data_IF_043435164962
#
_entry.id   IF_043435164962
#
_cell.length_a   1.000
_cell.length_b   1.000
_cell.length_c   1.000
_cell.angle_alpha   90.00
_cell.angle_beta   90.00
_cell.angle_gamma   90.00
#
_symmetry.space_group_name_H-M   'P 1'
#
loop_
_entity.id
_entity.type
_entity.pdbx_description
1 polymer ?
#
# COMPACT_ATOMS: atom_id res chain seq x y z
N UNK A 1 8.51 6.39 -1.82
CA UNK A 1 7.99 4.83 -1.45
C UNK A 1 6.57 4.29 -1.48
N UNK A 2 5.67 4.42 -2.30
CA UNK A 2 4.45 4.58 -2.13
C UNK A 2 3.78 2.93 -1.71
N UNK A 3 4.51 2.29 -1.97
CA UNK A 3 4.33 0.99 -1.24
C UNK A 3 4.74 0.61 -0.19
N UNK A 4 5.76 1.25 0.44
CA UNK A 4 5.93 1.15 2.16
C UNK A 4 7.25 -0.35 2.15
N UNK A 5 7.69 -0.70 1.29
CA UNK A 5 8.55 -1.07 1.31
C UNK A 5 9.97 -0.98 1.51
N UNK A 6 10.45 -1.61 2.27
CA UNK A 6 12.06 -1.38 3.50
C UNK A 6 12.51 -0.99 2.11
N UNK A 7 13.78 -0.11 2.17
CA UNK A 7 14.16 0.13 0.90
C UNK A 7 15.62 -0.66 0.93
N UNK A 8 16.54 -1.12 2.12
CA UNK A 8 17.29 -1.80 2.54
C UNK A 8 17.07 -3.13 2.09
N UNK A 9 15.77 -3.70 1.57
CA UNK A 9 15.55 -4.63 1.31
C UNK A 9 14.95 -4.43 -0.77
N UNK A 10 15.45 -3.66 -1.15
CA UNK A 10 15.78 -3.23 -2.23
C UNK A 10 16.63 -2.97 -3.30
N UNK A 11 17.10 -3.73 -4.22
CA UNK A 11 18.02 -3.01 -5.06
C UNK A 11 18.20 -3.68 -6.43
N UNK A 12 18.81 -2.86 -6.97
CA UNK A 12 19.10 -3.19 -8.63
C UNK A 12 19.91 -3.70 -9.31
N UNK A 13 19.29 -4.98 -10.58
CA UNK A 13 20.26 -5.92 -10.26
C UNK A 13 20.47 -5.65 -12.07
N UNK A 14 21.37 -5.51 -12.65
CA UNK A 14 21.57 -4.86 -14.27
C UNK A 14 21.84 -6.26 -14.35
N UNK A 15 21.00 -6.98 -16.09
CA UNK A 15 21.39 -8.06 -16.43
C UNK A 15 23.07 -8.04 -16.70
N UNK A 16 23.86 -8.96 -17.25
CA UNK A 16 24.79 -9.04 -18.08
C UNK A 16 24.65 -9.43 -19.25
N UNK A 17 25.49 -9.36 -19.97
CA UNK A 17 25.00 -10.11 -21.87
C UNK A 17 24.83 -11.18 -22.07
N UNK A 18 24.96 -12.29 -21.42
CA UNK A 18 24.32 -13.85 -21.29
C UNK A 18 22.74 -13.93 -20.95
N UNK A 19 22.46 -12.82 -20.00
CA UNK A 19 20.96 -13.22 -19.29
C UNK A 19 20.11 -12.21 -20.50
N UNK A 20 21.06 -10.97 -20.89
CA UNK A 20 19.52 -10.38 -22.02
C UNK A 20 18.78 -10.83 -23.01
N UNK A 21 17.28 -10.55 -22.91
CA UNK A 21 16.68 -11.35 -24.23
C UNK A 21 17.32 -10.74 -25.11
N UNK A 22 17.09 -11.66 -26.14
CA UNK A 22 17.28 -11.32 -27.76
C UNK A 22 16.80 -9.93 -28.20
N UNK A 23 15.83 -9.43 -27.77
CA UNK A 23 15.69 -7.96 -28.01
C UNK A 23 15.64 -6.81 -27.33
N UNK A 24 16.55 -7.31 -26.39
CA UNK A 24 16.82 -6.28 -25.29
C UNK A 24 18.52 -5.56 -25.81
N UNK A 25 18.73 -4.62 -25.73
CA UNK A 25 19.95 -3.83 -25.76
C UNK A 25 20.62 -3.48 -24.00
N UNK A 26 19.68 -3.33 -23.54
CA UNK A 26 20.07 -3.02 -22.05
C UNK A 26 18.74 -3.73 -20.90
N UNK A 27 18.82 -4.34 -20.10
CA UNK A 27 17.78 -4.75 -19.16
C UNK A 27 18.30 -4.49 -17.31
N UNK A 28 17.36 -4.03 -16.48
CA UNK A 28 17.72 -3.67 -15.16
C UNK A 28 16.64 -4.32 -14.58
N UNK A 29 16.69 -5.07 -13.36
CA UNK A 29 15.60 -5.68 -12.27
C UNK A 29 15.70 -4.72 -11.45
N UNK A 30 14.33 -4.16 -10.47
CA UNK A 30 14.41 -4.16 -9.45
C UNK A 30 14.04 -5.15 -8.40
N UNK A 31 15.10 -6.40 -7.70
CA UNK A 31 14.39 -6.62 -6.69
C UNK A 31 14.44 -6.38 -5.29
N UNK A 32 13.48 -7.68 -4.50
CA UNK A 32 13.25 -7.45 -3.56
C UNK A 32 13.74 -8.86 -2.54
N UNK A 33 14.25 -8.51 -1.09
CA UNK A 33 14.77 -9.41 -0.70
C UNK A 33 13.53 -10.56 0.58
N UNK A 34 13.02 -11.39 -0.32
CA UNK A 34 12.72 -12.04 0.35
C UNK A 34 12.80 -12.90 1.36
N UNK A 35 12.02 -13.98 2.48
CA UNK A 35 12.31 -14.28 3.66
C UNK A 35 13.56 -15.83 2.32
N UNK A 36 13.24 -16.06 1.20
CA UNK A 36 13.33 -17.13 0.28
C UNK A 36 14.57 -16.68 0.00
N UNK A 37 15.29 -15.47 -0.52
CA UNK A 37 16.34 -14.38 -1.08
C UNK A 37 15.53 -13.91 -2.16
N UNK A 38 16.64 -12.83 -2.58
CA UNK A 38 16.53 -11.86 -3.73
C UNK A 38 15.93 -12.55 -4.97
N UNK A 39 14.93 -11.99 -5.45
CA UNK A 39 14.02 -12.00 -6.31
C UNK A 39 13.05 -10.56 -7.12
N UNK A 40 12.84 -10.94 -8.66
CA UNK A 40 12.69 -9.93 -9.10
C UNK A 40 11.26 -9.46 -8.92
N UNK A 41 10.88 -8.13 -8.95
CA UNK A 41 9.70 -7.67 -8.64
C UNK A 41 9.13 -6.71 -9.66
N UNK A 42 10.09 -6.47 -10.82
CA UNK A 42 9.71 -5.26 -11.73
C UNK A 42 11.16 -5.45 -12.61
N UNK A 43 10.71 -5.55 -14.06
CA UNK A 43 11.54 -5.69 -15.06
C UNK A 43 11.96 -4.37 -15.81
N UNK A 44 12.89 -3.27 -16.16
CA UNK A 44 12.95 -2.19 -16.80
C UNK A 44 13.97 -2.53 -18.03
N UNK A 45 13.37 -2.99 -19.50
CA UNK A 45 13.83 -2.99 -20.17
C UNK A 45 14.01 -2.18 -21.75
N UNK A 46 15.12 -1.98 -22.11
CA UNK A 46 15.29 -1.27 -23.02
C UNK A 46 15.34 -1.92 -24.56
N UNK A 47 13.89 -2.23 -25.10
CA UNK A 47 13.76 -3.13 -26.15
C UNK A 47 14.22 -2.65 -27.60
N UNK A 48 14.70 -1.31 -27.65
CA UNK A 48 15.03 -0.77 -29.01
C UNK A 48 14.24 -0.29 -29.88
N UNK A 49 13.86 -0.59 -30.91
CA UNK A 49 13.20 -0.46 -32.17
C UNK A 49 12.31 -1.91 -32.33
N UNK A 50 13.21 -2.57 -31.99
CA UNK A 50 12.71 -3.91 -31.90
C UNK A 50 11.54 -4.35 -32.04
N UNK A 51 10.19 -4.11 -31.55
CA UNK A 51 8.61 -4.45 -31.52
C UNK A 51 8.18 -3.20 -32.82
N UNK A 52 8.64 -2.51 -32.91
CA UNK A 52 8.11 -0.98 -33.79
C UNK A 52 8.24 -1.89 -34.91
N UNK A 53 9.79 -1.92 -35.26
CA UNK A 53 10.24 -2.35 -36.96
C UNK A 53 9.35 -3.77 -37.10
N UNK A 54 9.00 -4.61 -36.71
CA UNK A 54 8.54 -5.93 -36.68
C UNK A 54 6.94 -5.07 -36.89
N UNK A 55 6.38 -4.89 -35.85
CA UNK A 55 5.12 -3.77 -36.26
C UNK A 55 5.01 -3.06 -37.57
N UNK A 56 5.82 -2.29 -38.08
CA UNK A 56 5.60 -1.58 -39.21
C UNK A 56 5.75 -2.94 -40.23
N UNK A 57 6.83 -3.89 -40.28
CA UNK A 57 6.95 -4.32 -41.10
C UNK A 57 5.27 -5.47 -41.70
N UNK A 58 4.96 -6.10 -40.52
CA UNK A 58 3.72 -7.10 -40.89
C UNK A 58 2.66 -6.62 -40.68
N UNK A 59 2.57 -5.67 -40.27
CA UNK A 59 1.04 -4.45 -40.46
C UNK A 59 1.24 -3.67 -41.72
N UNK A 60 2.34 -3.47 -42.31
CA UNK A 60 2.15 -2.04 -43.17
C UNK A 60 2.24 -0.75 -43.18
N UNK A 61 1.60 -0.50 -41.25
CA UNK A 61 1.39 0.65 -41.17
C UNK A 61 3.10 0.98 -40.42
N UNK A 62 3.09 2.53 -40.83
CA UNK A 62 4.28 3.55 -40.83
C UNK A 62 3.96 3.71 -39.15
N UNK A 63 5.50 3.10 -38.24
CA UNK A 63 5.33 3.37 -36.88
C UNK A 63 6.49 4.65 -36.22
N UNK A 64 6.52 5.04 -37.42
CA UNK A 64 8.16 6.51 -37.09
C UNK A 64 7.27 7.06 -36.46
N UNK A 65 7.98 7.86 -35.35
CA UNK A 65 7.54 9.04 -35.07
C UNK A 65 8.54 10.65 -35.79
N UNK A 66 7.79 11.33 -35.52
CA UNK A 66 8.47 12.53 -36.39
C UNK A 66 8.81 13.72 -35.07
N UNK A 67 10.18 13.96 -34.70
CA UNK A 67 10.64 15.01 -34.41
C UNK A 67 10.91 16.33 -34.72
N UNK A 68 9.30 17.26 -34.76
CA UNK A 68 9.08 18.46 -35.41
C UNK A 68 10.59 19.27 -34.98
N UNK A 69 10.92 19.48 -33.53
CA UNK A 69 12.36 20.11 -33.32
C UNK A 69 13.14 20.59 -34.22
N UNK A 70 14.22 19.37 -34.51
CA UNK A 70 15.29 18.37 -35.32
C UNK A 70 14.63 17.96 -36.84
N UNK A 71 13.16 17.98 -37.22
CA UNK A 71 12.71 17.92 -38.26
C UNK A 71 13.30 16.31 -39.01
N UNK A 72 13.18 15.58 -38.36
CA UNK A 72 13.64 14.14 -38.45
C UNK A 72 12.44 13.33 -38.02
N UNK A 73 13.06 11.64 -38.66
CA UNK A 73 11.49 10.64 -38.49
C UNK A 73 12.94 9.55 -38.31
N UNK A 74 11.85 8.63 -37.43
CA UNK A 74 12.62 7.80 -36.93
C UNK A 74 11.74 6.31 -36.41
N UNK A 75 11.94 5.51 -35.91
CA UNK A 75 11.24 4.19 -35.10
C UNK A 75 11.96 4.43 -33.52
N UNK A 76 11.14 4.88 -33.07
CA UNK A 76 11.16 4.93 -31.32
C UNK A 76 11.87 3.88 -30.98
N UNK A 77 13.12 4.35 -29.80
CA UNK A 77 13.05 2.84 -28.66
C UNK A 77 12.09 2.68 -27.55
N UNK A 78 11.61 1.58 -27.41
CA UNK A 78 10.67 0.99 -26.64
C UNK A 78 11.77 0.74 -25.01
N UNK A 79 11.05 1.23 -24.53
CA UNK A 79 11.65 1.38 -22.58
C UNK A 79 10.05 1.02 -22.04
N UNK A 80 10.22 -0.74 -21.81
CA UNK A 80 9.25 -1.37 -21.10
C UNK A 80 9.55 -1.11 -19.52
N UNK A 81 8.59 -1.46 -18.75
CA UNK A 81 8.50 -1.34 -17.56
C UNK A 81 7.69 -2.41 -17.14
N UNK A 82 7.60 -3.44 -16.77
CA UNK A 82 6.81 -4.83 -16.04
C UNK A 82 7.08 -5.15 -14.64
N UNK A 83 6.06 -5.51 -14.22
CA UNK A 83 6.12 -5.84 -12.84
C UNK A 83 4.69 -7.28 -12.77
N UNK A 84 5.16 -8.10 -12.01
CA UNK A 84 4.04 -9.48 -11.66
C UNK A 84 2.89 -8.78 -10.53
N UNK A 85 1.72 -8.50 -10.49
CA UNK A 85 0.92 -7.70 -9.30
C UNK A 85 1.34 -8.86 -8.13
N UNK A 86 0.68 -10.31 -8.36
CA UNK A 86 1.18 -11.12 -7.37
C UNK A 86 2.21 -11.42 -6.41
N UNK A 87 3.64 -11.28 -7.17
CA UNK A 87 4.69 -10.89 -6.63
C UNK A 87 4.64 -9.69 -6.03
N UNK A 88 4.48 -8.71 -6.19
CA UNK A 88 4.00 -7.58 -5.93
C UNK A 88 3.40 -7.73 -4.35
N UNK A 89 2.25 -8.56 -4.64
CA UNK A 89 1.71 -8.76 -2.99
C UNK A 89 2.75 -9.11 -2.44
N UNK A 90 3.16 -10.43 -2.60
CA UNK A 90 3.88 -10.97 -1.75
C UNK A 90 4.82 -10.36 -1.18
N UNK A 91 5.66 -9.10 -2.03
CA UNK A 91 6.49 -8.38 -1.18
C UNK A 91 6.05 -8.00 -0.43
N UNK A 92 4.86 -6.60 -0.42
CA UNK A 92 3.63 -5.90 0.35
C UNK A 92 4.01 -6.79 1.62
N UNK A 93 3.67 -8.16 1.67
CA UNK A 93 2.98 -9.11 2.99
C UNK A 93 3.99 -9.21 3.37
N UNK A 94 5.17 -10.09 2.95
CA UNK A 94 6.29 -9.99 3.71
C UNK A 94 7.24 -8.55 4.48
N UNK A 95 6.93 -7.64 3.97
CA UNK A 95 7.52 -6.72 4.52
C UNK A 95 6.77 -5.85 5.47
N UNK A 96 5.44 -6.23 5.78
CA UNK A 96 4.47 -5.44 6.09
C UNK A 96 4.68 -6.34 7.57
N UNK A 97 4.94 -8.21 7.64
CA UNK A 97 4.80 -9.21 8.73
C UNK A 97 5.79 -8.76 9.59
N UNK A 98 5.62 -8.09 11.09
CA UNK A 98 6.35 -8.28 11.95
C UNK A 98 6.14 -8.69 13.18
N UNK A 99 7.15 -9.53 13.51
CA UNK A 99 6.86 -9.59 14.97
C UNK A 99 7.08 -8.84 15.93
N UNK A 100 5.98 -8.16 16.83
CA UNK A 100 6.55 -7.58 18.27
C UNK A 100 6.49 -7.97 19.48
N UNK A 101 7.83 -8.80 19.57
CA UNK A 101 8.15 -9.57 20.52
C UNK A 101 7.83 -9.44 22.29
N UNK A 102 8.25 -7.44 22.08
CA UNK A 102 7.89 -6.54 23.22
C UNK A 102 6.68 -6.64 23.84
N UNK A 103 5.46 -6.68 22.57
CA UNK A 103 4.26 -6.20 23.43
C UNK A 103 3.36 -8.14 22.91
N UNK A 104 4.11 -8.91 22.76
CA UNK A 104 3.46 -10.10 22.31
C UNK A 104 2.52 -10.02 21.64
N UNK A 105 2.63 -9.47 20.43
CA UNK A 105 1.79 -9.37 19.41
C UNK A 105 2.32 -9.24 17.41
N UNK A 106 1.58 -10.20 16.60
CA UNK A 106 1.54 -9.85 15.61
C UNK A 106 1.09 -8.75 14.51
N UNK A 107 1.98 -8.07 13.75
CA UNK A 107 1.37 -6.85 13.30
C UNK A 107 1.74 -6.96 11.76
N UNK A 108 0.30 -6.72 10.80
CA UNK A 108 0.72 -6.23 9.51
C UNK A 108 1.14 -4.52 9.37
N UNK A 109 2.56 -4.47 9.39
CA UNK A 109 2.62 -3.13 9.05
C UNK A 109 2.29 -2.27 7.35
N UNK A 110 1.34 -2.66 7.00
CA UNK A 110 1.20 -2.19 6.35
C UNK A 110 1.18 -0.56 5.85
N UNK A 111 1.71 0.18 4.54
CA UNK A 111 1.76 1.04 4.50
C UNK A 111 -0.24 2.15 4.62
N UNK A 112 -0.26 2.77 5.16
CA UNK A 112 -1.48 3.55 5.14
C UNK A 112 -2.48 3.24 4.07
N UNK A 113 -2.16 4.12 3.10
CA UNK A 113 -2.53 4.11 1.73
C UNK A 113 -2.55 2.52 1.58
N UNK A 114 -2.15 1.25 1.38
CA UNK A 114 -2.14 -0.13 1.31
C UNK A 114 -3.15 -0.40 2.06
N UNK A 115 -3.09 -0.53 3.45
CA UNK A 115 -4.25 -1.17 4.29
C UNK A 115 -5.42 -1.27 4.09
N UNK A 116 -5.81 -2.49 3.83
CA UNK A 116 -7.60 -3.27 3.55
C UNK A 116 -8.48 -2.50 3.80
N UNK A 117 -8.76 -2.12 5.00
CA UNK A 117 -9.30 -1.35 5.97
C UNK A 117 -8.61 -0.51 6.66
N UNK A 118 -8.82 1.23 6.82
CA UNK A 118 -8.17 2.08 6.92
C UNK A 118 -8.37 2.43 8.58
N UNK A 119 -9.74 2.15 8.99
CA UNK A 119 -9.81 2.29 10.94
C UNK A 119 -10.94 1.23 11.09
N UNK A 120 -10.72 0.88 12.85
CA UNK A 120 -11.57 0.32 13.29
C UNK A 120 -12.57 1.10 14.13
N UNK A 121 -13.85 1.01 14.24
CA UNK A 121 -14.55 2.07 15.05
C UNK A 121 -14.98 0.95 16.06
N UNK A 122 -15.01 1.26 17.55
CA UNK A 122 -14.67 0.04 18.34
C UNK A 122 -15.81 1.48 19.49
N UNK A 123 -16.81 0.83 20.23
CA UNK A 123 -17.34 1.14 21.40
C UNK A 123 -16.76 0.43 22.74
N UNK A 124 -16.41 1.25 24.00
CA UNK A 124 -15.49 0.48 24.96
C UNK A 124 -16.10 -0.10 25.40
N UNK A 125 -17.68 -0.05 25.50
CA UNK A 125 -19.04 -0.94 25.88
C UNK A 125 -20.03 -0.97 25.06
N UNK A 126 -21.25 -2.01 24.72
CA UNK A 126 -21.93 -2.80 24.07
C UNK A 126 -23.12 -2.24 25.47
N UNK A 127 -23.45 -0.70 25.84
CA UNK A 127 -24.50 -0.26 26.34
C UNK A 127 -24.45 1.11 26.70
N UNK A 128 -24.89 2.11 27.08
CA UNK A 128 -25.02 3.44 27.57
C UNK A 128 -24.91 4.30 26.13
N UNK A 129 -25.60 3.47 25.00
CA UNK A 129 -25.50 4.58 24.10
C UNK A 129 -24.23 4.86 22.60
N UNK A 130 -23.21 4.16 23.58
CA UNK A 130 -21.82 3.95 22.73
C UNK A 130 -21.85 2.98 21.54
N UNK A 131 -22.86 1.93 21.17
CA UNK A 131 -22.43 1.29 20.34
C UNK A 131 -23.01 2.41 18.78
N UNK A 132 -24.36 2.91 19.38
CA UNK A 132 -25.48 3.95 18.02
C UNK A 132 -24.05 5.25 18.00
N UNK A 133 -23.29 5.81 19.08
CA UNK A 133 -22.53 6.44 18.61
C UNK A 133 -21.43 6.10 17.67
N UNK A 134 -21.52 4.87 18.21
CA UNK A 134 -19.93 3.94 17.20
C UNK A 134 -20.45 4.18 15.88
N UNK A 135 -21.38 3.86 15.57
CA UNK A 135 -22.04 3.42 14.05
C UNK A 135 -22.42 4.64 13.63
N UNK A 136 -22.49 5.87 14.01
CA UNK A 136 -22.49 7.61 13.63
C UNK A 136 -21.45 7.23 13.21
N UNK A 137 -20.43 7.30 13.57
CA UNK A 137 -18.66 7.59 12.95
C UNK A 137 -18.18 7.10 12.34
N UNK A 138 -19.09 5.57 11.64
CA UNK A 138 -18.53 4.52 10.92
C UNK A 138 -19.29 5.20 9.39
N UNK A 139 -20.81 5.53 9.76
CA UNK A 139 -21.33 6.16 8.66
C UNK A 139 -21.06 7.53 7.67
N UNK A 140 -20.03 8.59 8.89
CA UNK A 140 -19.34 9.78 8.88
C UNK A 140 -17.77 9.18 7.70
N UNK A 141 -17.44 8.14 7.98
CA UNK A 141 -15.89 7.59 7.49
C UNK A 141 -16.64 6.63 6.40
N UNK A 142 -17.32 5.68 6.25
CA UNK A 142 -17.11 4.95 4.92
C UNK A 142 -17.63 5.30 3.56
N UNK A 143 -18.26 6.35 3.26
CA UNK A 143 -17.79 7.42 1.97
C UNK A 143 -16.56 7.37 1.86
N UNK A 144 -15.56 7.70 2.40
CA UNK A 144 -14.26 8.01 2.01
C UNK A 144 -13.49 6.74 2.09
N UNK A 145 -13.56 6.02 2.67
CA UNK A 145 -12.19 4.60 3.24
C UNK A 145 -12.99 3.28 3.68
N UNK A 146 -12.58 2.14 2.83
CA UNK A 146 -12.98 1.16 4.01
C UNK A 146 -13.05 1.36 5.69
N UNK A 147 -13.79 1.35 6.67
CA UNK A 147 -13.72 0.90 8.05
C UNK A 147 -14.59 -0.17 8.48
N UNK A 148 -14.26 -0.74 9.71
CA UNK A 148 -14.88 -1.63 10.30
C UNK A 148 -15.89 -1.14 11.93
N UNK A 149 -16.60 -1.65 11.97
CA UNK A 149 -17.13 -2.11 13.09
C UNK A 149 -16.71 -3.25 14.57
N UNK A 150 -16.53 -2.77 15.31
CA UNK A 150 -16.37 -4.60 16.13
C UNK A 150 -16.72 -3.70 17.72
N UNK A 151 -17.24 -4.32 17.95
CA UNK A 151 -17.48 -4.59 19.88
C UNK A 151 -17.36 -5.89 20.75
N UNK A 152 -16.81 -7.43 19.80
CA UNK A 152 -16.56 -8.47 20.61
C UNK A 152 -15.19 -8.51 21.50
N UNK A 153 -15.74 -8.39 22.58
CA UNK A 153 -14.26 -9.08 23.37
C UNK A 153 -13.97 -7.67 23.96
N UNK A 154 -12.60 -7.85 24.38
CA UNK A 154 -11.94 -6.27 25.28
C UNK A 154 -11.57 -5.34 24.25
N UNK A 155 -11.44 -4.05 24.92
CA UNK A 155 -10.86 -3.09 23.63
C UNK A 155 -9.50 -3.33 23.09
N UNK A 156 -8.59 -4.14 23.96
CA UNK A 156 -7.05 -4.81 23.73
C UNK A 156 -7.23 -6.06 22.23
N UNK A 157 -8.48 -6.78 22.98
CA UNK A 157 -8.28 -8.05 21.81
C UNK A 157 -8.89 -7.16 20.18
N UNK A 158 -9.54 -6.43 20.96
CA UNK A 158 -10.21 -5.62 19.54
C UNK A 158 -8.66 -5.21 18.35
N UNK A 159 -7.67 -4.58 19.24
CA UNK A 159 -7.03 -3.72 18.34
C UNK A 159 -5.70 -4.66 18.32
N UNK A 160 -5.72 -5.80 18.98
CA UNK A 160 -4.85 -6.82 18.55
C UNK A 160 -5.09 -7.40 17.26
N UNK A 161 -6.59 -7.94 17.10
CA UNK A 161 -7.17 -8.59 15.81
C UNK A 161 -6.83 -7.16 14.65
N UNK A 162 -6.70 -6.04 14.88
CA UNK A 162 -6.80 -5.16 14.02
C UNK A 162 -5.69 -4.76 13.59
N UNK A 163 -4.24 -4.94 14.88
CA UNK A 163 -2.96 -5.36 14.49
C UNK A 163 -2.39 -6.13 13.52
N UNK A 164 -3.06 -7.39 13.72
CA UNK A 164 -2.61 -8.76 12.86
C UNK A 164 -3.59 -8.47 11.48
N UNK A 165 -4.27 -7.57 11.10
CA UNK A 165 -5.75 -7.35 9.94
C UNK A 165 -4.37 -6.26 9.28
N UNK A 166 -3.78 -5.60 9.86
CA UNK A 166 -2.81 -4.49 9.30
C UNK A 166 -4.10 -3.09 9.12
N UNK A 167 -4.83 -2.98 10.07
CA UNK A 167 -5.35 -1.57 9.95
C UNK A 167 -4.92 -0.51 10.63
N UNK A 168 -4.73 0.73 9.96
CA UNK A 168 -3.59 1.62 10.87
C UNK A 168 -3.84 2.16 12.24
N UNK A 169 -5.53 2.68 12.01
CA UNK A 169 -5.87 3.45 13.09
C UNK A 169 -7.35 2.70 13.87
N UNK A 170 -7.01 2.63 15.25
CA UNK A 170 -7.94 2.47 15.61
C UNK A 170 -8.84 3.48 16.67
N UNK A 171 -10.41 3.80 16.15
CA UNK A 171 -10.89 4.63 17.26
C UNK A 171 -12.17 3.97 18.29
N UNK A 172 -11.47 4.67 19.56
CA UNK A 172 -12.49 4.41 20.90
C UNK A 172 -13.91 5.28 21.00
N UNK A 173 -14.76 4.70 21.06
CA UNK A 173 -15.86 5.39 21.39
C UNK A 173 -16.14 5.31 22.91
N UNK A 174 -16.35 6.47 23.91
CA UNK A 174 -16.28 5.70 25.54
C UNK A 174 -17.13 7.01 26.17
N UNK A 175 -17.28 7.08 27.58
CA UNK A 175 -18.26 7.72 28.31
C UNK A 175 -18.06 9.00 28.04
N UNK A 176 -16.39 9.57 27.92
CA UNK A 176 -16.44 11.17 27.65
C UNK A 176 -17.04 11.55 26.19
N UNK A 177 -16.74 10.76 25.52
CA UNK A 177 -17.42 10.88 23.82
C UNK A 177 -19.13 11.30 24.10
N UNK A 178 -19.52 11.00 25.15
CA UNK A 178 -20.82 11.29 25.06
C UNK A 178 -21.33 13.12 25.57
N UNK A 179 -20.21 13.01 25.92
CA UNK A 179 -20.17 14.61 26.56
C UNK A 179 -19.41 15.66 25.79
N UNK A 180 -18.53 15.21 25.09
CA UNK A 180 -17.59 16.10 24.65
C UNK A 180 -17.51 16.18 22.73
N UNK A 181 -18.13 15.06 22.48
CA UNK A 181 -18.20 14.57 20.86
C UNK A 181 -16.61 14.22 20.75
N UNK A 182 -15.70 14.07 21.67
CA UNK A 182 -14.37 13.70 21.51
C UNK A 182 -14.31 11.94 21.46
N UNK A 183 -12.86 11.32 20.28
CA UNK A 183 -12.57 9.99 20.47
C UNK A 183 -11.32 9.74 20.71
N UNK A 184 -11.17 8.70 21.21
CA UNK A 184 -9.43 7.88 21.16
C UNK A 184 -9.49 7.88 19.82
N UNK A 185 -8.16 8.39 19.16
CA UNK A 185 -7.48 7.47 18.10
C UNK A 185 -5.87 6.91 18.36
N UNK A 186 -6.38 5.72 18.14
CA UNK A 186 -4.72 4.59 18.49
C UNK A 186 -4.29 4.63 17.44
N UNK A 187 -2.68 4.57 17.44
CA UNK A 187 -1.75 4.43 15.78
C UNK A 187 -1.67 2.81 16.23
N UNK A 188 -1.46 2.16 14.84
CA UNK A 188 -0.88 0.54 14.96
C UNK A 188 -0.02 0.43 15.34
N UNK A 189 1.02 1.22 14.36
CA UNK A 189 2.53 1.27 14.87
C UNK A 189 3.30 2.03 16.19
N UNK A 190 2.56 2.60 16.83
CA UNK A 190 3.38 3.27 17.82
C UNK A 190 2.79 2.78 19.20
N UNK A 191 1.14 2.40 18.91
CA UNK A 191 0.22 2.29 20.20
C UNK A 191 0.18 3.83 21.00
N UNK A 192 0.69 4.55 20.35
CA UNK A 192 0.25 6.24 21.48
C UNK A 192 -1.45 6.40 20.72
N UNK A 193 -2.45 6.81 21.85
CA UNK A 193 -3.69 6.98 21.84
C UNK A 193 -3.39 8.78 22.03
N UNK A 194 -4.15 9.16 20.96
CA UNK A 194 -4.43 10.83 20.61
C UNK A 194 -5.98 11.20 21.24
N UNK A 195 -6.30 12.56 21.89
CA UNK A 195 -7.79 12.41 22.20
C UNK A 195 -8.01 13.14 20.80
N UNK A 196 -9.12 13.52 20.09
CA UNK A 196 -9.33 14.28 18.83
C UNK A 196 -11.12 14.63 18.64
N UNK A 197 -11.38 15.90 18.38
CA UNK A 197 -12.97 15.92 18.10
C UNK A 197 -13.36 15.11 16.91
N UNK A 198 -14.70 14.38 17.37
CA UNK A 198 -15.59 13.58 16.04
C UNK A 198 -15.21 14.54 14.75
N UNK A 199 -15.63 15.65 14.51
CA UNK A 199 -15.46 16.06 13.40
C UNK A 199 -14.34 16.81 12.81
N UNK A 200 -13.18 16.64 13.20
CA UNK A 200 -11.55 16.31 13.04
C UNK A 200 -11.26 14.98 12.64
N UNK A 201 -11.90 13.96 12.64
CA UNK A 201 -11.16 12.52 12.53
C UNK A 201 -11.36 11.78 11.18
N UNK A 202 -12.11 12.62 10.17
CA UNK A 202 -11.34 12.40 8.68
C UNK A 202 -10.58 13.08 8.49
N UNK A 203 -10.33 14.15 8.55
CA UNK A 203 -8.84 15.12 7.98
C UNK A 203 -7.74 14.45 8.62
N UNK A 204 -7.87 14.26 9.94
CA UNK A 204 -6.68 13.69 10.79
C UNK A 204 -5.95 12.06 9.70
N UNK A 205 -7.32 11.21 9.97
CA UNK A 205 -6.56 10.42 9.12
C UNK A 205 -6.51 10.14 7.27
N UNK A 206 -6.97 11.08 6.84
CA UNK A 206 -6.84 11.45 5.62
C UNK A 206 -5.32 12.03 5.66
N UNK A 207 -4.90 12.68 6.12
CA UNK A 207 -3.63 12.92 6.52
C UNK A 207 -2.42 12.27 6.44
N UNK A 208 -2.64 11.40 7.33
CA UNK A 208 -2.28 10.38 7.83
C UNK A 208 -2.23 8.77 6.71
N UNK A 209 -2.56 9.02 5.13
CA UNK A 209 -2.93 7.88 4.55
C UNK A 209 -1.73 8.39 3.86
#
# INVERSE_FOLDING_TARGET
NILGLSKEKIRYHRHDENELAHYAKEAWDIEYEFPFGWSEIEGIHNRTDFDLSRHQKFSGKNMTYFDQPNNDRFLPFIIETSSGLNRMMLAILSDAYWEDKKNDRVVMRFHPRLAPVKAVICPLVKKDGLPEKAKKIVDILKPHFKVLYDQQGSIGKRYYRQDEAGTPFGVTVDHRTKEDDTVTLRHRDTQQQDRLPIDQLLSVIQENL
#
